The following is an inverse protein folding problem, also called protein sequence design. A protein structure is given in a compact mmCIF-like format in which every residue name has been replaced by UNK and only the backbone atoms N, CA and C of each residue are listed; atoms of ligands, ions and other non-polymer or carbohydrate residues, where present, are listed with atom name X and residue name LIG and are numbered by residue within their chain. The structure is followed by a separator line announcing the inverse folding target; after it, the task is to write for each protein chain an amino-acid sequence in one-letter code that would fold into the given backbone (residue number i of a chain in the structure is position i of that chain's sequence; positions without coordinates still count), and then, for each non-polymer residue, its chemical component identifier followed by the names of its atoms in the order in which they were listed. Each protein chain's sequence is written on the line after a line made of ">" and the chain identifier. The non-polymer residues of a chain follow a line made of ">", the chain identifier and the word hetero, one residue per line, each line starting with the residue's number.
data_IF_969127048590
#
_entry.id   IF_969127048590
#
_cell.length_a   1.000
_cell.length_b   1.000
_cell.length_c   1.000
_cell.angle_alpha   90.00
_cell.angle_beta   90.00
_cell.angle_gamma   90.00
#
_symmetry.space_group_name_H-M   'P 1'
#
loop_
_entity.id
_entity.type
_entity.pdbx_description
1 polymer ?
#
# COMPACT_ATOMS: atom_id res chain seq x y z
N UNK A 1 39.63 27.51 7.98
CA UNK A 1 38.79 26.59 8.90
C UNK A 1 37.65 26.09 8.75
N UNK A 2 37.58 25.31 8.05
CA UNK A 2 36.49 24.36 7.41
C UNK A 2 36.90 23.19 6.91
N UNK A 3 37.22 22.30 8.01
CA UNK A 3 38.02 21.00 7.60
C UNK A 3 38.42 20.04 8.66
N UNK A 4 37.85 19.99 9.96
CA UNK A 4 37.89 19.47 10.83
C UNK A 4 36.62 18.83 11.63
N UNK A 5 35.29 18.64 10.95
CA UNK A 5 34.45 18.33 11.52
C UNK A 5 33.96 16.97 10.96
N UNK A 6 34.58 16.01 10.08
CA UNK A 6 34.20 15.56 9.35
C UNK A 6 34.54 13.96 9.44
N UNK A 7 35.80 13.33 10.20
CA UNK A 7 36.43 12.29 10.68
C UNK A 7 35.77 12.14 11.86
N UNK A 8 34.58 12.25 12.52
CA UNK A 8 34.69 11.34 14.37
C UNK A 8 33.44 10.42 14.01
N UNK A 9 33.24 10.25 13.00
CA UNK A 9 31.91 8.83 13.20
C UNK A 9 32.29 7.36 12.29
N UNK A 10 32.80 7.15 11.67
CA UNK A 10 33.60 6.01 11.30
C UNK A 10 34.95 5.78 11.87
N UNK A 11 34.91 5.15 12.91
CA UNK A 11 35.87 4.21 13.49
C UNK A 11 35.54 2.87 12.86
N UNK A 12 37.20 2.61 12.26
CA UNK A 12 37.26 1.30 11.35
C UNK A 12 37.74 0.10 12.96
N UNK A 13 36.64 -0.54 13.34
CA UNK A 13 37.32 -1.51 13.62
C UNK A 13 36.79 -2.61 13.08
N UNK A 14 37.70 -3.38 12.24
CA UNK A 14 37.39 -4.42 11.17
C UNK A 14 37.93 -5.85 12.14
N UNK A 15 36.74 -5.85 13.15
CA UNK A 15 36.84 -7.21 13.91
C UNK A 15 35.82 -8.12 13.11
N UNK A 16 36.42 -9.17 12.36
CA UNK A 16 35.29 -10.70 12.56
C UNK A 16 34.60 -11.21 13.31
N UNK A 17 33.75 -10.78 14.09
CA UNK A 17 33.14 -11.59 14.95
C UNK A 17 32.90 -13.42 14.37
N UNK A 18 33.51 -14.12 15.25
CA UNK A 18 33.16 -15.54 14.88
C UNK A 18 31.94 -16.27 15.17
N UNK A 19 31.86 -17.13 14.37
CA UNK A 19 30.34 -17.41 13.79
C UNK A 19 29.62 -17.66 14.91
N UNK A 20 28.82 -17.13 14.83
CA UNK A 20 27.27 -17.20 15.51
C UNK A 20 26.36 -16.88 14.41
N UNK A 21 25.53 -17.72 14.13
CA UNK A 21 24.06 -17.37 12.94
C UNK A 21 23.46 -15.60 13.27
N UNK A 22 24.45 -14.72 12.66
CA UNK A 22 24.04 -12.67 12.75
C UNK A 22 22.88 -13.15 11.47
N UNK A 23 21.77 -13.12 12.17
CA UNK A 23 20.43 -12.99 11.50
C UNK A 23 20.18 -11.24 11.33
N UNK A 24 20.22 -11.51 10.07
CA UNK A 24 19.62 -10.01 9.38
C UNK A 24 18.30 -10.12 8.68
N UNK A 25 17.97 -8.93 9.13
CA UNK A 25 16.49 -8.55 8.82
C UNK A 25 16.34 -7.42 7.74
N UNK A 26 15.43 -7.87 7.05
CA UNK A 26 15.50 -6.84 5.96
C UNK A 26 14.35 -6.45 5.77
N UNK A 27 13.76 -5.02 5.05
CA UNK A 27 12.42 -4.60 4.47
C UNK A 27 13.00 -4.68 3.08
N UNK A 28 11.77 -4.74 2.30
CA UNK A 28 12.24 -5.05 0.65
C UNK A 28 10.67 -3.79 0.31
N UNK A 29 10.77 -2.89 -0.69
CA UNK A 29 9.65 -2.31 -1.10
C UNK A 29 10.38 -2.50 -2.69
N UNK A 30 8.62 -3.32 -3.27
CA UNK A 30 8.24 -3.37 -4.27
C UNK A 30 7.09 -3.10 -5.35
N UNK A 31 7.14 -2.97 -5.90
CA UNK A 31 5.79 -2.82 -6.85
C UNK A 31 4.98 -4.24 -7.55
N UNK A 32 3.66 -4.20 -7.99
CA UNK A 32 2.86 -4.99 -8.13
C UNK A 32 1.94 -4.43 -9.57
N UNK A 33 2.22 -4.93 -10.52
CA UNK A 33 1.75 -3.79 -11.82
C UNK A 33 1.48 -5.11 -12.90
N UNK A 34 0.34 -4.48 -14.26
CA UNK A 34 -0.43 -4.95 -15.10
C UNK A 34 -1.22 -6.60 -14.80
N UNK A 35 -0.47 -7.82 -15.57
CA UNK A 35 -1.74 -9.06 -14.87
C UNK A 35 -1.24 -10.06 -13.66
N UNK A 36 -0.20 -9.23 -12.80
CA UNK A 36 -0.24 -9.71 -11.45
C UNK A 36 -1.06 -8.88 -10.47
N UNK A 37 -2.05 -8.19 -11.18
CA UNK A 37 -2.78 -7.73 -10.36
C UNK A 37 -4.22 -8.94 -9.99
N UNK A 38 -4.31 -9.44 -10.43
CA UNK A 38 -4.96 -11.27 -10.37
C UNK A 38 -4.07 -12.30 -9.22
N UNK A 39 -2.82 -11.92 -8.97
CA UNK A 39 -2.66 -13.09 -8.12
C UNK A 39 -3.19 -12.84 -7.25
N UNK A 40 -3.73 -13.87 -6.22
CA UNK A 40 -3.70 -13.77 -4.69
C UNK A 40 -2.56 -13.40 -3.88
N UNK A 41 -2.93 -13.52 -2.44
CA UNK A 41 -1.99 -12.79 -1.59
C UNK A 41 -1.74 -14.22 -1.51
N UNK A 42 -1.73 -15.14 -1.49
CA UNK A 42 -0.99 -16.31 -0.90
C UNK A 42 -0.15 -16.90 -2.24
N UNK A 43 -0.50 -16.51 -3.33
CA UNK A 43 0.17 -16.73 -4.84
C UNK A 43 1.14 -15.63 -4.55
N UNK A 44 1.24 -14.92 -4.00
CA UNK A 44 2.53 -13.35 -4.55
C UNK A 44 3.48 -14.17 -3.02
N UNK A 45 2.59 -14.75 -1.83
CA UNK A 45 3.75 -15.56 -0.94
C UNK A 45 4.76 -16.66 -1.57
N UNK A 46 3.71 -17.57 -2.39
CA UNK A 46 4.42 -18.35 -3.04
C UNK A 46 5.00 -18.32 -4.11
N UNK A 47 4.95 -17.08 -4.74
CA UNK A 47 5.99 -16.36 -5.61
C UNK A 47 7.33 -15.80 -5.13
N UNK A 48 7.21 -15.50 -4.41
CA UNK A 48 8.44 -14.31 -3.60
C UNK A 48 9.00 -15.91 -2.74
N UNK A 49 8.78 -16.96 -2.17
CA UNK A 49 9.50 -18.04 -1.64
C UNK A 49 9.99 -18.59 -2.86
N UNK A 50 9.31 -18.76 -3.49
CA UNK A 50 10.19 -19.23 -4.64
C UNK A 50 11.84 -18.76 -5.59
N UNK A 51 11.49 -16.97 -5.51
CA UNK A 51 12.01 -16.11 -6.25
C UNK A 51 13.46 -16.21 -5.07
N UNK A 52 12.91 -16.28 -3.83
CA UNK A 52 14.27 -16.46 -2.50
C UNK A 52 15.18 -17.17 -3.42
N UNK A 53 14.53 -18.93 -3.24
CA UNK A 53 14.86 -20.12 -3.77
C UNK A 53 15.81 -20.10 -4.82
N UNK A 54 15.06 -19.44 -5.80
CA UNK A 54 16.25 -19.65 -7.09
C UNK A 54 17.18 -18.49 -7.22
N UNK A 55 17.27 -17.48 -6.24
CA UNK A 55 18.23 -16.23 -6.48
C UNK A 55 18.96 -16.53 -5.69
N UNK A 56 18.94 -17.90 -4.68
CA UNK A 56 20.18 -19.12 -4.03
C UNK A 56 20.10 -17.77 -2.44
N UNK A 57 19.49 -16.86 -2.04
CA UNK A 57 19.29 -15.91 -0.75
C UNK A 57 18.65 -17.18 0.01
N UNK A 58 18.98 -17.24 1.33
CA UNK A 58 19.12 -17.82 2.17
C UNK A 58 17.97 -17.54 3.25
N UNK A 59 16.60 -17.62 3.28
CA UNK A 59 15.86 -17.33 4.15
C UNK A 59 15.76 -18.00 5.68
N UNK A 60 15.90 -17.36 6.55
CA UNK A 60 15.59 -18.06 7.99
C UNK A 60 14.29 -18.84 8.11
N UNK A 61 13.67 -19.67 8.49
CA UNK A 61 12.46 -20.58 8.97
C UNK A 61 12.32 -20.53 10.47
N UNK A 62 11.07 -20.62 10.63
CA UNK A 62 10.62 -20.75 12.18
C UNK A 62 11.16 -21.72 12.79
N UNK A 63 11.44 -22.18 14.17
CA UNK A 63 11.27 -23.29 14.63
C UNK A 63 10.45 -24.12 14.98
N UNK A 64 10.39 -25.55 15.10
CA UNK A 64 9.40 -26.42 14.64
C UNK A 64 9.28 -27.53 13.76
N UNK A 65 8.06 -28.61 13.96
CA UNK A 65 7.74 -29.70 13.28
C UNK A 65 7.49 -29.40 11.72
N UNK A 66 7.36 -27.87 11.41
CA UNK A 66 6.83 -27.35 10.16
C UNK A 66 7.26 -25.71 9.98
N UNK A 67 8.79 -25.70 9.37
CA UNK A 67 9.50 -24.70 9.34
C UNK A 67 8.99 -24.07 7.82
N UNK A 68 8.32 -22.52 8.76
CA UNK A 68 7.70 -21.46 7.44
C UNK A 68 9.21 -20.54 7.32
N UNK A 69 9.43 -19.76 6.15
CA UNK A 69 10.33 -18.87 6.01
C UNK A 69 10.04 -17.79 6.85
N UNK A 70 10.81 -17.17 7.73
CA UNK A 70 10.17 -16.20 8.38
C UNK A 70 10.33 -14.48 7.38
N UNK A 71 9.20 -14.74 7.01
CA UNK A 71 8.92 -13.35 5.87
C UNK A 71 6.85 -13.24 5.81
N UNK A 72 7.27 -11.62 5.67
CA UNK A 72 5.76 -11.35 5.71
C UNK A 72 5.74 -9.82 5.51
N UNK A 73 4.15 -9.88 4.36
CA UNK A 73 3.94 -8.34 3.86
C UNK A 73 3.53 -7.40 5.23
N UNK A 74 4.09 -6.19 4.88
CA UNK A 74 3.11 -5.25 5.56
C UNK A 74 2.03 -5.06 5.83
N UNK A 75 1.43 -5.01 4.61
CA UNK A 75 -0.14 -4.82 4.16
C UNK A 75 -0.55 -5.54 3.58
N UNK A 76 -1.41 -6.91 3.47
CA UNK A 76 -2.01 -7.66 2.22
C UNK A 76 -2.42 -6.60 1.15
N UNK A 77 -2.17 -6.64 0.21
CA UNK A 77 -3.02 -6.15 -1.37
C UNK A 77 -4.55 -6.73 -1.55
N UNK A 78 -5.13 -6.23 -1.94
CA UNK A 78 -6.53 -6.67 -2.44
C UNK A 78 -6.18 -7.64 -3.87
N UNK A 79 -7.20 -8.94 -4.37
CA UNK A 79 -7.14 -9.02 -5.57
C UNK A 79 -7.77 -8.16 -6.42
N UNK A 80 -7.10 -7.69 -7.75
CA UNK A 80 -7.68 -6.63 -8.43
C UNK A 80 -6.42 -5.86 -8.63
N UNK A 81 -6.01 -4.86 -7.68
CA UNK A 81 -5.21 -3.96 -7.45
C UNK A 81 -3.74 -3.97 -7.86
N UNK A 82 -3.48 -3.09 -8.10
CA UNK A 82 -1.97 -2.77 -8.70
C UNK A 82 -0.89 -2.21 -7.39
N UNK A 83 0.24 -1.99 -7.18
CA UNK A 83 0.31 -1.04 -6.17
C UNK A 83 1.78 -0.64 -6.70
N UNK A 84 2.40 0.60 -6.75
CA UNK A 84 3.87 1.15 -6.63
C UNK A 84 4.74 0.77 -5.50
N UNK A 85 3.84 0.24 -4.60
CA UNK A 85 4.56 0.49 -3.22
C UNK A 85 4.24 -0.43 -2.33
N UNK A 86 4.57 -1.73 -2.00
CA UNK A 86 4.56 -2.91 -1.07
C UNK A 86 5.82 -2.74 -0.22
N UNK A 87 5.53 -3.75 0.93
CA UNK A 87 6.90 -3.43 1.45
C UNK A 87 6.59 -5.50 2.26
N UNK A 88 7.58 -5.86 2.03
CA UNK A 88 8.00 -7.33 2.40
C UNK A 88 9.20 -7.45 3.45
N UNK A 89 8.64 -8.09 4.64
CA UNK A 89 9.75 -8.29 5.63
C UNK A 89 10.29 -9.56 6.04
N UNK A 90 11.78 -9.53 5.87
CA UNK A 90 12.02 -11.08 5.94
C UNK A 90 13.52 -11.40 6.77
N UNK A 91 14.00 -12.00 7.14
CA UNK A 91 15.18 -12.96 7.64
C UNK A 91 16.12 -13.79 6.55
N UNK A 92 17.03 -13.05 6.91
CA UNK A 92 18.16 -14.41 6.60
C UNK A 92 18.94 -15.60 7.51
N UNK A 93 19.78 -16.46 6.96
CA UNK A 93 20.71 -16.81 8.17
C UNK A 93 21.88 -16.44 7.82
N UNK A 94 22.19 -15.57 6.59
CA UNK A 94 23.78 -14.78 6.43
C UNK A 94 23.33 -13.35 5.82
N UNK A 95 23.78 -12.43 6.09
CA UNK A 95 23.65 -11.41 5.75
C UNK A 95 24.23 -11.00 4.43
N UNK A 96 23.59 -10.35 3.85
CA UNK A 96 23.57 -9.86 2.04
C UNK A 96 23.33 -8.33 2.11
N UNK A 97 23.94 -8.29 0.62
CA UNK A 97 23.92 -6.47 0.62
C UNK A 97 22.60 -6.04 0.10
N UNK A 98 22.01 -4.98 0.48
CA UNK A 98 20.99 -4.50 -0.54
C UNK A 98 21.00 -4.56 -1.46
N UNK A 99 21.93 -3.98 -2.27
CA UNK A 99 21.74 -3.74 -3.83
C UNK A 99 21.84 -5.72 -4.81
N UNK A 100 22.81 -6.38 -3.38
CA UNK A 100 22.95 -7.19 -3.99
C UNK A 100 21.49 -8.62 -4.13
N UNK A 101 20.55 -8.08 -3.01
CA UNK A 101 19.42 -8.94 -2.91
C UNK A 101 18.49 -7.63 -3.82
N UNK A 102 18.64 -6.80 -4.40
CA UNK A 102 17.98 -6.39 -5.43
C UNK A 102 17.91 -6.97 -6.60
N UNK A 103 19.39 -7.02 -7.18
CA UNK A 103 19.65 -7.80 -8.31
C UNK A 103 19.45 -9.37 -8.23
N UNK A 104 19.69 -9.74 -7.40
CA UNK A 104 19.30 -11.21 -7.48
C UNK A 104 17.92 -11.66 -7.43
N UNK A 105 17.19 -10.78 -7.05
CA UNK A 105 15.55 -10.72 -6.62
C UNK A 105 14.85 -10.30 -8.18
N UNK A 106 15.07 -9.48 -8.84
CA UNK A 106 14.76 -9.10 -10.13
C UNK A 106 15.14 -10.22 -10.96
N UNK A 107 16.55 -10.41 -11.23
CA UNK A 107 16.98 -11.67 -12.38
C UNK A 107 15.79 -12.97 -12.38
N UNK A 108 15.57 -12.88 -11.41
CA UNK A 108 14.09 -13.68 -11.30
C UNK A 108 12.89 -14.02 -10.81
N UNK A 109 12.40 -12.62 -10.67
CA UNK A 109 10.60 -12.22 -10.26
C UNK A 109 10.52 -12.21 -11.88
N UNK A 110 8.98 -12.38 -11.89
CA UNK A 110 7.90 -12.48 -13.50
C UNK A 110 8.05 -10.73 -13.71
N UNK A 111 7.78 -10.48 -15.01
CA UNK A 111 7.22 -9.62 -15.68
C UNK A 111 5.94 -8.94 -14.38
N UNK A 112 5.78 -7.87 -14.34
CA UNK A 112 4.56 -6.93 -13.50
C UNK A 112 5.02 -6.91 -11.55
N UNK A 113 6.36 -7.39 -11.54
CA UNK A 113 7.04 -7.73 -10.19
C UNK A 113 8.24 -7.03 -10.06
N UNK A 114 8.89 -6.19 -9.37
CA UNK A 114 9.90 -5.19 -9.37
C UNK A 114 10.47 -4.81 -7.95
N UNK A 115 11.42 -5.07 -7.46
CA UNK A 115 12.12 -4.74 -6.41
C UNK A 115 12.36 -3.50 -6.92
N UNK A 116 11.98 -2.53 -5.71
CA UNK A 116 12.35 -0.94 -5.98
C UNK A 116 13.51 -0.35 -4.88
N UNK A 117 13.28 -0.87 -3.79
CA UNK A 117 14.27 -1.40 -2.52
C UNK A 117 14.48 -2.19 -1.64
N UNK A 118 15.39 -1.92 -1.24
CA UNK A 118 15.69 -3.38 0.31
C UNK A 118 17.12 -2.23 1.10
N UNK A 119 16.21 -2.38 2.19
CA UNK A 119 17.12 -2.09 3.56
C UNK A 119 16.83 -2.82 4.39
N UNK A 120 18.04 -2.55 5.16
CA UNK A 120 18.61 -3.62 6.66
C UNK A 120 17.61 -3.38 7.32
N UNK A 121 16.68 -4.26 8.07
CA UNK A 121 16.37 -3.19 9.44
C UNK A 121 16.85 -3.83 10.88
N UNK A 122 16.76 -3.20 11.68
CA UNK A 122 17.36 -3.58 13.51
C UNK A 122 16.92 -5.04 14.01
N UNK A 123 18.12 -6.30 14.33
CA UNK A 123 17.47 -7.02 14.55
C UNK A 123 16.30 -7.30 15.72
N UNK A 124 16.13 -6.11 16.52
CA UNK A 124 15.06 -6.41 17.18
C UNK A 124 13.90 -5.39 16.88
N UNK A 125 12.94 -4.91 17.11
CA UNK A 125 11.88 -4.29 16.75
C UNK A 125 10.38 -4.78 15.87
N UNK A 126 9.36 -3.93 16.04
CA UNK A 126 8.36 -4.58 15.40
C UNK A 126 8.15 -4.76 14.36
N UNK A 127 7.21 -5.34 13.65
CA UNK A 127 7.33 -6.16 11.92
C UNK A 127 6.38 -4.46 11.61
N UNK A 128 6.75 -4.37 10.39
CA UNK A 128 6.24 -3.68 9.45
C UNK A 128 4.79 -3.71 9.31
N UNK A 129 4.35 -5.08 9.68
CA UNK A 129 2.98 -4.79 9.91
C UNK A 129 2.15 -4.32 11.08
N UNK A 130 2.77 -4.18 12.07
CA UNK A 130 2.63 -3.95 13.58
C UNK A 130 2.69 -2.21 13.68
N UNK A 131 3.97 -1.73 12.60
CA UNK A 131 3.56 -0.45 12.45
C UNK A 131 2.92 0.12 11.36
N UNK A 132 2.18 -0.20 10.35
CA UNK A 132 1.61 -0.12 9.15
C UNK A 132 0.23 1.01 9.49
N UNK A 133 0.36 2.38 9.47
CA UNK A 133 -0.70 3.21 9.99
C UNK A 133 -1.96 3.68 8.78
N UNK A 134 -0.98 4.23 7.93
CA UNK A 134 -1.90 4.46 6.36
C UNK A 134 -1.54 3.39 4.81
N UNK A 135 -2.53 3.91 4.12
CA UNK A 135 -2.28 3.39 2.95
C UNK A 135 -3.01 4.64 1.94
N UNK A 136 -2.09 4.72 1.14
CA UNK A 136 -2.64 6.01 -0.03
C UNK A 136 -3.22 5.20 -1.32
N UNK A 137 -4.08 5.46 -1.94
CA UNK A 137 -4.89 5.00 -2.95
C UNK A 137 -4.34 6.06 -4.22
N UNK A 138 -4.61 5.47 -5.37
CA UNK A 138 -5.66 6.22 -6.83
C UNK A 138 -6.14 5.67 -7.38
N UNK A 139 -7.48 5.60 -7.61
CA UNK A 139 -8.79 5.19 -7.63
C UNK A 139 -8.94 5.77 -9.19
N UNK A 140 -9.42 5.33 -10.24
CA UNK A 140 -9.40 5.84 -11.75
C UNK A 140 -10.52 5.14 -12.33
N UNK A 141 -12.08 5.77 -12.73
CA UNK A 141 -12.68 5.31 -13.56
C UNK A 141 -13.85 6.54 -14.17
N UNK A 142 -14.06 5.49 -15.61
CA UNK A 142 -15.14 6.84 -16.17
C UNK A 142 -16.30 7.75 -15.56
N UNK A 143 -16.19 8.47 -16.19
CA UNK A 143 -17.77 9.10 -15.36
C UNK A 143 -18.85 8.47 -16.37
N UNK A 144 -19.67 8.25 -16.07
CA UNK A 144 -21.07 7.95 -16.98
C UNK A 144 -22.07 8.74 -16.98
N UNK A 145 -21.86 8.90 -18.19
CA UNK A 145 -23.25 9.95 -19.15
C UNK A 145 -24.31 9.77 -18.49
N UNK A 146 -24.93 9.18 -17.57
CA UNK A 146 -25.99 9.49 -16.81
C UNK A 146 -25.87 9.95 -15.19
N UNK A 147 -24.62 10.59 -14.84
CA UNK A 147 -24.66 11.50 -13.98
C UNK A 147 -26.11 12.58 -14.04
N UNK A 148 -26.75 12.35 -12.40
CA UNK A 148 -27.52 13.23 -11.71
C UNK A 148 -27.12 13.97 -10.89
N UNK A 149 -26.53 14.97 -11.24
CA UNK A 149 -26.00 16.05 -10.20
C UNK A 149 -27.38 15.72 -8.94
N UNK A 150 -27.13 15.60 -7.48
CA UNK A 150 -27.98 16.05 -6.43
C UNK A 150 -28.40 17.10 -6.69
N UNK A 151 -29.74 16.88 -6.68
CA UNK A 151 -29.97 18.66 -6.78
C UNK A 151 -30.26 19.23 -5.11
N UNK A 152 -29.29 20.26 -5.29
CA UNK A 152 -29.20 21.10 -4.62
C UNK A 152 -30.43 21.90 -4.49
N UNK A 153 -31.39 21.90 -3.67
CA UNK A 153 -33.05 22.68 -3.59
C UNK A 153 -32.51 24.46 -3.98
N UNK A 154 -32.17 24.71 -4.81
CA UNK A 154 -32.88 26.63 -5.72
C UNK A 154 -31.85 26.77 -6.90
N UNK A 155 -32.49 26.13 -7.74
CA UNK A 155 -32.43 26.54 -9.57
C UNK A 155 -32.29 25.81 -10.51
N UNK A 156 -33.81 25.30 -11.15
CA UNK A 156 -33.41 24.49 -12.18
C UNK A 156 -33.12 24.81 -13.68
N UNK A 157 -31.81 24.77 -13.40
CA UNK A 157 -31.51 24.70 -14.87
C UNK A 157 -30.20 23.32 -15.12
N UNK A 158 -30.83 22.86 -15.73
CA UNK A 158 -30.11 21.75 -16.39
C UNK A 158 -28.92 22.11 -17.22
N UNK A 159 -27.68 22.69 -16.82
CA UNK A 159 -26.62 22.68 -17.24
C UNK A 159 -25.80 21.67 -17.91
N UNK A 160 -25.49 20.99 -19.02
CA UNK A 160 -24.86 19.78 -19.65
C UNK A 160 -23.44 19.94 -18.72
N UNK A 161 -23.03 20.47 -17.64
CA UNK A 161 -21.80 20.93 -17.19
C UNK A 161 -21.16 19.69 -16.37
N UNK A 162 -19.91 19.19 -16.56
CA UNK A 162 -19.48 18.34 -15.84
C UNK A 162 -19.61 18.18 -14.22
N UNK A 163 -19.38 17.37 -13.75
CA UNK A 163 -19.68 17.44 -12.19
C UNK A 163 -17.94 18.18 -11.82
N UNK A 164 -18.06 18.94 -10.61
CA UNK A 164 -16.79 19.65 -10.37
C UNK A 164 -16.42 18.19 -9.36
N UNK A 165 -15.55 17.75 -9.12
CA UNK A 165 -15.78 16.61 -8.55
C UNK A 165 -14.51 17.16 -7.51
N UNK A 166 -14.08 18.38 -7.28
CA UNK A 166 -13.04 18.47 -6.36
C UNK A 166 -14.00 19.40 -5.43
N UNK A 167 -15.39 19.89 -5.63
CA UNK A 167 -16.40 20.52 -5.03
C UNK A 167 -16.83 19.38 -4.17
N UNK A 168 -17.06 18.75 -4.91
CA UNK A 168 -17.65 17.02 -4.57
C UNK A 168 -17.38 16.20 -3.25
N UNK A 169 -15.75 16.37 -3.03
CA UNK A 169 -15.02 15.52 -2.66
C UNK A 169 -14.62 16.42 -1.36
N UNK A 170 -14.55 18.02 -1.25
CA UNK A 170 -15.12 18.60 -0.38
C UNK A 170 -16.08 18.77 0.73
N UNK A 171 -16.95 18.52 -0.11
CA UNK A 171 -18.14 18.72 0.77
C UNK A 171 -18.57 17.33 1.05
N UNK A 172 -18.10 16.27 0.77
CA UNK A 172 -17.95 14.81 1.35
C UNK A 172 -17.24 14.79 2.26
N UNK A 173 -16.05 15.00 2.28
CA UNK A 173 -15.43 15.49 3.86
C UNK A 173 -15.82 16.43 4.79
N UNK A 174 -16.47 17.04 4.65
CA UNK A 174 -17.34 18.66 5.26
C UNK A 174 -18.27 17.72 6.05
N UNK A 175 -18.85 16.76 6.07
CA UNK A 175 -19.99 15.88 6.63
C UNK A 175 -19.22 15.51 8.22
N UNK A 176 -20.36 15.98 9.00
CA UNK A 176 -19.90 15.44 10.71
C UNK A 176 -19.28 13.83 10.66
N UNK A 177 -20.31 13.10 9.68
CA UNK A 177 -20.71 11.19 9.86
C UNK A 177 -20.55 10.91 8.33
N UNK A 178 -19.47 9.96 8.46
CA UNK A 178 -19.56 9.22 6.85
C UNK A 178 -19.66 8.03 7.34
N UNK A 179 -21.52 7.71 7.19
CA UNK A 179 -21.30 6.17 7.52
C UNK A 179 -21.80 4.86 6.81
N UNK A 180 -21.12 4.07 6.64
CA UNK A 180 -21.61 2.57 6.21
C UNK A 180 -22.09 1.63 6.97
N UNK A 181 -22.35 0.63 6.12
CA UNK A 181 -22.85 -0.43 6.40
C UNK A 181 -22.26 -2.05 6.28
N UNK A 182 -21.39 -2.37 7.32
CA UNK A 182 -20.47 -3.94 7.24
C UNK A 182 -21.35 -4.71 7.64
N UNK A 183 -21.76 -5.58 6.35
CA UNK A 183 -22.22 -6.60 6.66
C UNK A 183 -20.87 -7.54 7.63
N UNK A 184 -21.28 -8.26 8.81
CA UNK A 184 -20.46 -9.21 9.59
C UNK A 184 -20.39 -10.15 9.02
N UNK A 185 -19.82 -11.47 8.42
CA UNK A 185 -19.52 -12.77 7.87
C UNK A 185 -19.58 -13.53 8.92
N UNK A 186 -19.97 -13.60 9.98
CA UNK A 186 -19.85 -14.94 11.08
C UNK A 186 -21.19 -14.72 11.67
N UNK A 187 -21.98 -13.50 12.02
CA UNK A 187 -23.09 -13.40 12.34
C UNK A 187 -24.42 -12.85 11.48
N UNK A 188 -23.85 -12.28 10.50
CA UNK A 188 -25.04 -12.10 9.57
C UNK A 188 -25.33 -10.85 10.14
N UNK A 189 -25.21 -9.95 10.97
CA UNK A 189 -25.49 -8.53 11.09
C UNK A 189 -25.10 -7.31 10.30
N UNK A 190 -25.86 -6.46 10.05
CA UNK A 190 -25.41 -4.92 9.71
C UNK A 190 -24.60 -4.39 11.06
N UNK A 191 -23.50 -3.71 10.42
CA UNK A 191 -23.14 -2.47 11.45
C UNK A 191 -22.79 -1.61 10.56
N UNK A 192 -23.70 -0.77 11.20
CA UNK A 192 -22.94 0.63 10.47
C UNK A 192 -21.98 1.78 11.63
N UNK A 193 -21.37 1.63 10.80
CA UNK A 193 -19.81 2.49 10.87
C UNK A 193 -19.81 3.67 10.18
N UNK A 194 -18.80 4.53 11.38
CA UNK A 194 -18.41 5.74 10.80
C UNK A 194 -17.12 6.04 10.10
N UNK A 195 -16.86 5.91 9.02
CA UNK A 195 -15.35 5.78 8.45
C UNK A 195 -14.55 6.80 8.39
N UNK A 196 -15.28 8.15 8.61
CA UNK A 196 -14.52 10.11 8.23
C UNK A 196 -13.43 9.62 9.46
N UNK A 197 -13.08 9.01 10.79
CA UNK A 197 -12.08 9.36 11.22
C UNK A 197 -10.86 8.38 10.27
N UNK A 198 -11.02 7.87 9.68
CA UNK A 198 -10.57 6.83 9.13
C UNK A 198 -9.82 7.37 7.68
N UNK A 199 -10.12 8.23 7.17
CA UNK A 199 -9.68 8.81 6.00
C UNK A 199 -9.22 10.16 6.67
N UNK A 200 -7.71 10.20 6.26
CA UNK A 200 -7.12 11.21 6.54
C UNK A 200 -7.01 12.32 5.03
N UNK A 201 -6.89 11.87 4.22
CA UNK A 201 -7.05 12.55 3.01
C UNK A 201 -8.23 12.05 1.80
N UNK A 202 -8.55 12.94 1.19
CA UNK A 202 -9.39 12.94 0.10
C UNK A 202 -9.67 13.80 -1.32
N UNK A 203 -9.72 13.76 -2.23
CA UNK A 203 -9.85 14.59 -3.12
C UNK A 203 -9.99 13.46 -4.29
N UNK A 204 -10.74 14.89 -5.61
CA UNK A 204 -10.42 13.99 -6.44
C UNK A 204 -10.61 15.27 -7.51
N UNK A 205 -10.76 15.00 -8.55
CA UNK A 205 -10.79 15.60 -10.35
C UNK A 205 -10.88 14.76 -11.53
N UNK A 206 -11.61 15.22 -12.46
CA UNK A 206 -12.14 14.87 -13.49
C UNK A 206 -10.94 15.54 -15.05
N UNK A 207 -10.57 14.54 -15.61
CA UNK A 207 -10.24 14.66 -16.57
C UNK A 207 -10.82 13.99 -18.08
N UNK A 208 -10.93 14.38 -19.10
CA UNK A 208 -11.31 13.46 -20.10
C UNK A 208 -12.36 12.46 -20.30
N UNK A 209 -13.33 12.69 -19.23
CA UNK A 209 -14.35 12.13 -18.47
C UNK A 209 -13.60 10.55 -17.82
N UNK A 210 -12.92 10.69 -17.32
CA UNK A 210 -12.04 10.11 -16.35
C UNK A 210 -11.84 10.38 -14.93
N UNK A 211 -12.80 10.04 -14.19
CA UNK A 211 -12.73 10.64 -12.54
C UNK A 211 -11.36 10.02 -11.89
N UNK A 212 -10.18 10.51 -11.43
CA UNK A 212 -9.57 9.89 -10.63
C UNK A 212 -9.72 10.54 -8.71
N UNK A 213 -9.55 9.56 -8.28
CA UNK A 213 -9.39 9.88 -6.90
C UNK A 213 -8.82 9.39 -6.18
N UNK A 214 -8.12 10.34 -5.34
CA UNK A 214 -6.70 10.22 -4.64
C UNK A 214 -7.23 10.03 -2.93
N UNK A 215 -6.77 9.23 -2.30
CA UNK A 215 -7.24 8.89 -1.05
C UNK A 215 -6.21 8.36 0.12
N UNK A 216 -5.91 9.00 1.31
CA UNK A 216 -5.25 8.46 2.37
C UNK A 216 -5.97 7.55 3.67
N UNK A 217 -6.08 6.59 3.69
CA UNK A 217 -6.30 5.83 4.86
C UNK A 217 -6.02 4.93 5.58
N UNK A 218 -6.51 5.00 6.73
CA UNK A 218 -6.11 3.53 7.64
C UNK A 218 -6.11 2.85 7.55
N UNK A 219 -4.99 1.72 7.48
CA UNK A 219 -4.27 0.68 7.07
C UNK A 219 -3.40 -0.38 8.01
N UNK A 220 -3.82 0.13 9.46
CA UNK A 220 -3.34 -0.72 10.42
C UNK A 220 -4.18 -2.58 10.79
N UNK A 221 -3.23 -2.77 11.82
CA UNK A 221 -3.98 -3.91 12.91
C UNK A 221 -5.38 -2.91 13.58
N UNK A 222 -5.35 -1.96 13.80
CA UNK A 222 -6.49 -1.80 14.55
C UNK A 222 -7.76 -1.02 14.03
N UNK A 223 -6.97 -0.72 13.03
CA UNK A 223 -8.24 0.54 12.03
C UNK A 223 -7.81 0.04 10.47
N UNK A 224 -8.42 -0.49 9.82
CA UNK A 224 -8.59 -0.60 8.45
C UNK A 224 -9.42 -0.60 7.65
N UNK A 225 -9.70 0.80 6.67
CA UNK A 225 -10.61 0.87 6.05
C UNK A 225 -10.06 0.94 4.13
N UNK A 226 -10.82 -0.34 3.07
CA UNK A 226 -10.92 0.21 1.61
C UNK A 226 -11.21 0.91 1.52
N UNK A 227 -10.36 1.32 0.06
CA UNK A 227 -10.65 2.16 -1.04
C UNK A 227 -12.27 2.19 -1.85
N UNK A 228 -12.54 0.78 -1.87
CA UNK A 228 -13.44 0.26 -1.87
C UNK A 228 -15.04 1.16 -1.54
N UNK A 229 -14.73 1.05 -0.56
CA UNK A 229 -15.91 1.30 0.65
C UNK A 229 -15.93 2.85 1.15
N UNK A 230 -14.98 3.61 0.80
CA UNK A 230 -14.96 4.88 0.60
C UNK A 230 -15.49 5.41 -0.95
N UNK A 231 -15.45 4.74 -1.71
CA UNK A 231 -15.43 5.27 -3.46
C UNK A 231 -17.05 4.65 -3.24
N UNK A 232 -17.38 3.98 -2.92
CA UNK A 232 -19.11 3.42 -2.77
C UNK A 232 -19.84 4.38 -1.97
N UNK A 233 -19.48 4.67 -0.38
CA UNK A 233 -19.94 6.09 0.12
C UNK A 233 -19.73 7.25 -0.37
N UNK A 234 -18.71 8.14 -1.37
CA UNK A 234 -18.80 8.84 -2.10
C UNK A 234 -19.55 8.91 -3.14
N UNK A 235 -19.62 7.89 -3.88
CA UNK A 235 -20.32 7.64 -5.22
C UNK A 235 -21.71 7.77 -5.13
N UNK A 236 -22.92 7.26 -4.11
CA UNK A 236 -23.39 7.41 -3.62
C UNK A 236 -24.39 8.87 -3.21
N UNK A 237 -23.07 9.51 -2.32
CA UNK A 237 -23.27 10.56 -2.10
C UNK A 237 -23.39 11.62 -3.33
N UNK A 238 -22.92 11.56 -4.43
CA UNK A 238 -22.38 12.48 -5.56
C UNK A 238 -23.51 12.34 -6.14
N UNK A 239 -24.31 11.05 -6.09
CA UNK A 239 -24.99 10.41 -7.11
C UNK A 239 -24.77 9.84 -8.29
N UNK A 240 -22.95 9.38 -8.63
CA UNK A 240 -22.35 9.24 -9.49
C UNK A 240 -22.88 7.53 -9.21
N UNK A 241 -23.28 6.83 -10.55
CA UNK A 241 -23.36 5.39 -11.24
C UNK A 241 -22.07 5.52 -11.54
N UNK A 242 -21.60 4.41 -11.00
CA UNK A 242 -20.29 3.15 -11.82
C UNK A 242 -21.53 2.59 -12.52
N UNK A 243 -20.62 1.94 -13.88
CA UNK A 243 -21.05 0.83 -14.57
C UNK A 243 -20.87 -0.30 -14.03
N UNK A 244 -21.58 -1.36 -13.94
CA UNK A 244 -21.15 -2.44 -13.60
C UNK A 244 -20.22 -3.14 -13.96
N UNK A 245 -19.40 -2.88 -15.50
CA UNK A 245 -19.14 -3.31 -16.46
C UNK A 245 -17.54 -2.91 -16.53
N UNK A 246 -17.38 -1.34 -16.22
CA UNK A 246 -16.27 -0.76 -16.06
C UNK A 246 -15.66 -0.98 -14.56
N UNK A 247 -14.60 -1.76 -14.30
CA UNK A 247 -13.89 -2.06 -13.34
C UNK A 247 -12.71 -1.25 -13.34
N UNK A 248 -13.04 0.10 -12.25
CA UNK A 248 -12.54 0.69 -11.69
C UNK A 248 -10.83 0.19 -11.05
N UNK A 249 -9.69 1.45 -11.66
CA UNK A 249 -8.54 0.94 -12.01
C UNK A 249 -8.22 1.26 -10.18
N UNK A 250 -7.82 0.22 -9.49
CA UNK A 250 -7.75 0.62 -8.34
C UNK A 250 -5.78 0.61 -7.84
N UNK A 251 -5.29 1.67 -7.43
CA UNK A 251 -3.32 1.58 -7.22
C UNK A 251 -3.15 1.63 -5.89
N UNK A 252 -2.64 1.25 -5.31
CA UNK A 252 -2.06 1.58 -3.87
C UNK A 252 -0.82 2.44 -4.13
N UNK A 253 -1.00 3.81 -4.15
CA UNK A 253 0.48 4.21 -3.82
C UNK A 253 1.49 4.75 -3.11
N UNK A 254 1.02 4.40 -1.84
CA UNK A 254 1.87 4.53 -0.54
C UNK A 254 1.64 3.63 0.23
N UNK A 255 2.13 3.17 1.65
CA UNK A 255 2.31 3.02 2.25
C UNK A 255 2.89 3.40 3.85
N UNK A 256 2.26 4.01 4.89
CA UNK A 256 2.83 4.67 6.12
C UNK A 256 3.13 4.04 7.57
N UNK A 257 4.12 4.08 7.62
CA UNK A 257 4.34 3.46 9.23
C UNK A 257 4.59 4.52 10.20
N UNK A 258 4.15 3.66 11.49
CA UNK A 258 4.00 4.96 12.71
C UNK A 258 5.87 5.35 13.12
N UNK A 259 6.52 4.58 12.47
CA UNK A 259 8.38 4.78 12.80
C UNK A 259 8.67 5.53 11.80
N UNK A 260 9.09 6.87 12.09
CA UNK A 260 9.56 7.75 11.15
C UNK A 260 10.86 7.67 10.30
N UNK A 261 11.28 6.66 10.84
CA UNK A 261 12.69 6.06 10.10
C UNK A 261 12.46 5.38 9.14
N UNK A 262 10.96 4.73 8.90
CA UNK A 262 10.40 4.07 7.73
C UNK A 262 9.66 4.89 6.56
N UNK A 263 10.20 6.51 6.77
CA UNK A 263 9.34 7.08 5.76
C UNK A 263 10.37 7.03 4.81
N UNK A 264 9.58 6.89 3.55
CA UNK A 264 9.80 6.67 2.14
C UNK A 264 10.17 8.37 1.82
N UNK A 265 11.58 8.35 1.80
CA UNK A 265 12.32 9.49 1.43
C UNK A 265 13.15 9.70 -0.12
N UNK A 266 11.55 9.12 -0.89
CA UNK A 266 11.14 10.03 -2.11
C UNK A 266 12.30 10.26 -2.94
N UNK A 267 13.73 9.51 -2.97
CA UNK A 267 14.88 9.94 -3.65
C UNK A 267 14.53 8.84 -4.77
N UNK A 268 14.01 9.28 -5.60
CA UNK A 268 13.79 8.70 -7.41
C UNK A 268 15.41 9.69 -7.41
N UNK A 269 16.04 8.26 -8.03
CA UNK A 269 16.89 8.47 -8.24
C UNK A 269 16.76 8.79 -10.19
N UNK A 270 17.44 10.39 -10.36
CA UNK A 270 17.27 10.35 -11.87
C UNK A 270 18.41 9.47 -12.88
#
# INVERSE_FOLDING_TARGET
>A
MRDQFQNKLYGSNNTMPGGGDALSRYALKFSKEGTMRYISHLDLFRLFKRSFKRSGIRLQHSQGFNPHPKMSFAQPLSLGYTSSCEYLEFETREPYGAEEIMDKLNSVLPEGVSVLSCEELPAAGKSLAALTEYASYEVRFPLDNRFVAPSVESDRTCVDSEPDITVLTERFLARDRIMITKHQKKSGKELEVDIKPMIAEFSGQVDNKIITLTMKLAAGSTSNLSPEAVLDAFCGFAGISRAAESEGEIKRTGLYFRDPSFVDTGKTSR
#
